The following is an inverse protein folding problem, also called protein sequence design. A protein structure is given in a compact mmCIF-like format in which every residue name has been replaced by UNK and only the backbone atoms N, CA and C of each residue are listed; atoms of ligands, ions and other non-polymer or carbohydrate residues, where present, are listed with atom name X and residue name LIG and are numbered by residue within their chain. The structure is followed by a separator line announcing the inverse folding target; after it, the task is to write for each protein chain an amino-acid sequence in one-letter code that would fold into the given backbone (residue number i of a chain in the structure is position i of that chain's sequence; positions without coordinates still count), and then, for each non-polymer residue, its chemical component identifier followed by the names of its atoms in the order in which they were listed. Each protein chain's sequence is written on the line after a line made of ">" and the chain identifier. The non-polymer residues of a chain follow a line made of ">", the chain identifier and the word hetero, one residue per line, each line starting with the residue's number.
data_IF_604273277946
#
_entry.id   IF_604273277946
#
_cell.length_a   1.000
_cell.length_b   1.000
_cell.length_c   1.000
_cell.angle_alpha   90.00
_cell.angle_beta   90.00
_cell.angle_gamma   90.00
#
_symmetry.space_group_name_H-M   'P 1'
#
loop_
_entity.id
_entity.type
_entity.pdbx_description
1 polymer ?
#
# COMPACT_ATOMS: atom_id res chain seq x y z
N UNK A 1 8.77 19.13 1.32
CA UNK A 1 8.92 19.88 2.70
C UNK A 1 9.78 18.36 3.16
N UNK A 2 11.03 18.11 4.08
CA UNK A 2 11.51 17.21 4.74
C UNK A 2 11.14 17.36 5.91
N UNK A 3 10.85 16.89 6.39
CA UNK A 3 10.80 17.01 8.22
C UNK A 3 11.32 15.96 8.72
N UNK A 4 12.61 16.40 8.99
CA UNK A 4 14.01 15.59 10.11
C UNK A 4 13.42 15.51 11.72
N UNK A 5 12.53 14.70 11.67
CA UNK A 5 12.22 14.11 12.84
C UNK A 5 13.25 13.62 13.15
N UNK A 6 13.93 14.01 14.89
CA UNK A 6 14.52 13.01 15.17
C UNK A 6 13.93 11.51 15.77
N UNK A 7 14.56 10.66 15.57
CA UNK A 7 14.50 8.80 15.61
C UNK A 7 14.11 9.13 16.92
N UNK A 8 13.12 8.67 17.35
CA UNK A 8 13.01 8.03 18.58
C UNK A 8 13.77 6.28 19.17
N UNK A 9 14.61 6.67 19.69
CA UNK A 9 15.05 5.07 19.43
C UNK A 9 14.11 3.92 19.61
N UNK A 10 13.61 3.08 19.17
CA UNK A 10 13.14 1.55 19.20
C UNK A 10 11.79 2.03 20.58
N UNK A 11 10.90 3.13 19.52
CA UNK A 11 9.10 2.95 20.50
C UNK A 11 9.00 1.84 20.50
N UNK A 12 8.61 0.98 21.73
CA UNK A 12 8.25 -0.19 21.59
C UNK A 12 6.68 0.15 22.20
N UNK A 13 5.94 1.82 22.58
CA UNK A 13 4.34 1.43 22.92
C UNK A 13 4.42 3.44 22.61
N UNK A 14 3.27 3.82 21.77
CA UNK A 14 2.67 5.33 21.34
C UNK A 14 1.56 5.42 22.10
N UNK A 15 1.38 6.17 23.02
CA UNK A 15 -0.40 6.78 22.96
C UNK A 15 -0.71 8.27 23.45
N UNK A 16 -1.50 8.16 23.37
CA UNK A 16 -2.48 9.90 23.48
C UNK A 16 -2.68 10.02 25.08
N UNK A 17 -2.32 10.79 25.61
CA UNK A 17 -2.63 11.16 27.26
C UNK A 17 -3.67 12.13 26.76
N UNK A 18 -4.97 11.04 27.99
CA UNK A 18 -6.75 12.13 27.63
C UNK A 18 -6.73 12.08 29.16
N UNK A 19 -6.74 13.41 29.75
CA UNK A 19 -6.97 13.09 30.93
C UNK A 19 -6.06 11.99 31.85
N UNK A 20 -6.43 11.68 33.07
CA UNK A 20 -6.18 9.81 33.39
C UNK A 20 -6.13 8.67 32.41
N UNK A 21 -6.28 8.90 31.55
CA UNK A 21 -6.51 7.84 30.55
C UNK A 21 -5.41 7.63 29.27
N UNK A 22 -4.67 6.58 29.58
CA UNK A 22 -3.68 6.44 27.92
C UNK A 22 -4.42 5.68 26.80
N UNK A 23 -4.69 6.60 25.44
CA UNK A 23 -5.37 5.69 24.42
C UNK A 23 -4.21 4.94 23.67
N UNK A 24 -3.88 4.02 23.55
CA UNK A 24 -2.95 3.00 22.39
C UNK A 24 -2.92 4.02 20.94
N UNK A 25 -1.93 4.04 20.60
CA UNK A 25 -1.77 4.54 18.74
C UNK A 25 -1.27 3.01 18.25
N UNK A 26 -1.61 2.30 17.49
CA UNK A 26 -1.21 1.18 17.21
C UNK A 26 -0.17 2.21 15.83
N UNK A 27 0.88 1.61 16.02
CA UNK A 27 1.70 1.25 14.65
C UNK A 27 2.29 -0.31 14.00
N UNK A 28 2.54 -0.09 12.57
CA UNK A 28 3.06 -1.33 12.11
C UNK A 28 4.59 -1.12 12.34
N UNK A 29 5.48 -1.91 12.15
CA UNK A 29 6.83 -2.00 11.46
C UNK A 29 7.32 -2.33 10.04
N UNK A 30 8.06 -1.64 9.85
CA UNK A 30 8.48 -1.42 8.77
C UNK A 30 8.69 -3.72 8.56
N UNK A 31 8.71 -3.75 7.08
CA UNK A 31 8.98 -5.11 6.75
C UNK A 31 10.21 -5.72 6.89
N UNK A 32 10.50 -6.49 7.13
CA UNK A 32 11.74 -7.00 6.95
C UNK A 32 12.34 -8.27 5.84
N UNK A 33 11.26 -8.89 5.64
CA UNK A 33 11.76 -9.90 4.92
C UNK A 33 11.96 -8.99 3.53
N UNK A 34 12.98 -9.64 2.59
CA UNK A 34 13.22 -9.04 1.20
C UNK A 34 12.21 -9.29 0.08
N UNK A 35 11.55 -8.77 -0.95
CA UNK A 35 11.03 -8.62 -1.91
C UNK A 35 11.86 -8.42 -2.99
N UNK A 36 11.56 -9.08 -4.32
CA UNK A 36 12.07 -8.66 -5.63
C UNK A 36 11.15 -7.25 -5.99
N UNK A 37 9.85 -7.72 -5.75
CA UNK A 37 9.13 -6.86 -6.65
C UNK A 37 7.71 -6.56 -5.81
N UNK A 38 7.18 -5.66 -4.85
CA UNK A 38 5.99 -5.48 -4.60
C UNK A 38 4.80 -5.13 -5.13
N UNK A 39 3.75 -5.17 -5.07
CA UNK A 39 2.41 -4.50 -5.78
C UNK A 39 1.70 -3.71 -5.14
N UNK A 40 1.43 -2.60 -4.84
CA UNK A 40 0.68 -2.16 -3.92
C UNK A 40 -0.72 -1.95 -4.88
N UNK A 41 -1.76 -2.42 -4.63
CA UNK A 41 -3.14 -2.60 -5.03
C UNK A 41 -4.27 -1.17 -3.83
N UNK A 42 -4.70 -0.73 -4.46
CA UNK A 42 -5.76 0.18 -3.60
C UNK A 42 -6.96 0.05 -3.76
N UNK A 43 -7.81 0.02 -3.04
CA UNK A 43 -9.35 -0.17 -3.36
C UNK A 43 -10.08 1.00 -4.17
N UNK A 44 -10.00 0.90 -5.37
CA UNK A 44 -11.02 2.15 -5.78
C UNK A 44 -12.69 2.29 -5.73
N UNK A 45 -13.16 0.80 -5.77
CA UNK A 45 -14.39 1.31 -5.71
C UNK A 45 -15.31 0.04 -4.92
N UNK A 46 -16.15 0.35 -4.08
CA UNK A 46 -17.01 -0.36 -3.00
C UNK A 46 -17.22 -2.08 -4.33
N UNK A 47 -17.52 -1.84 -5.42
CA UNK A 47 -18.25 -2.99 -5.99
C UNK A 47 -16.78 -4.00 -6.93
N UNK A 48 -15.37 -3.89 -6.27
CA UNK A 48 -14.55 -3.95 -6.48
C UNK A 48 -13.83 -5.12 -4.86
N UNK A 49 -14.76 -5.27 -3.98
CA UNK A 49 -14.38 -6.28 -3.20
C UNK A 49 -14.07 -7.39 -3.19
N UNK A 50 -14.90 -7.72 -4.21
CA UNK A 50 -15.60 -8.99 -4.02
C UNK A 50 -13.95 -9.40 -4.54
N UNK A 51 -13.91 -9.10 -6.19
CA UNK A 51 -12.74 -9.41 -6.32
C UNK A 51 -10.70 -9.29 -5.82
N UNK A 52 -10.90 -8.46 -4.68
CA UNK A 52 -9.72 -8.96 -3.86
C UNK A 52 -9.76 -10.19 -2.72
N UNK A 53 -11.43 -10.13 -2.48
CA UNK A 53 -11.73 -11.18 -1.62
C UNK A 53 -11.19 -12.56 -2.75
N UNK A 54 -11.31 -12.67 -3.42
CA UNK A 54 -11.52 -13.81 -4.59
C UNK A 54 -9.91 -14.44 -4.80
N UNK A 55 -9.17 -12.56 -5.17
CA UNK A 55 -7.95 -12.95 -5.71
C UNK A 55 -7.04 -14.00 -3.96
N UNK A 56 -7.63 -12.82 -3.29
CA UNK A 56 -7.15 -13.47 -1.84
C UNK A 56 -7.12 -14.73 -1.25
N UNK A 57 -8.24 -15.28 -1.12
CA UNK A 57 -8.42 -16.69 -0.65
C UNK A 57 -7.96 -17.52 -1.97
N UNK A 58 -7.28 -17.04 -3.56
CA UNK A 58 -6.45 -18.10 -3.98
C UNK A 58 -5.13 -17.88 -3.66
N UNK A 59 -4.94 -16.86 -3.12
CA UNK A 59 -3.17 -16.63 -2.90
C UNK A 59 -2.77 -15.26 -3.86
N UNK A 60 -3.57 -15.04 -4.65
CA UNK A 60 -2.65 -14.17 -5.63
C UNK A 60 -2.58 -12.97 -4.67
N UNK A 61 -2.82 -12.12 -3.65
CA UNK A 61 -2.95 -11.22 -2.72
C UNK A 61 -3.14 -11.32 -1.32
N UNK A 62 -2.47 -10.09 -0.56
CA UNK A 62 -2.94 -10.13 0.93
C UNK A 62 -3.68 -9.02 1.01
N UNK A 63 -4.76 -9.19 2.05
CA UNK A 63 -5.36 -8.19 2.38
C UNK A 63 -4.80 -7.20 3.46
N UNK A 64 -4.45 -6.21 3.70
CA UNK A 64 -3.86 -5.51 4.94
C UNK A 64 -5.00 -4.17 5.36
N UNK A 65 -5.45 -4.65 6.39
CA UNK A 65 -6.39 -3.83 7.19
C UNK A 65 -5.60 -2.81 7.77
N UNK A 66 -6.11 -1.38 7.89
CA UNK A 66 -6.57 -0.35 8.32
C UNK A 66 -5.88 -0.72 9.87
N UNK A 67 -4.43 0.35 10.46
CA UNK A 67 -4.39 0.36 12.20
C UNK A 67 -5.52 1.37 12.75
N UNK A 68 -6.06 0.44 13.08
CA UNK A 68 -7.77 1.32 14.00
C UNK A 68 -7.37 2.07 15.50
N UNK A 69 -7.71 2.50 15.80
CA UNK A 69 -7.67 2.94 17.34
C UNK A 69 -9.14 2.55 17.54
N UNK A 70 -9.05 1.99 18.96
CA UNK A 70 -10.78 1.96 19.98
C UNK A 70 -11.01 2.90 20.46
N UNK A 71 -12.12 3.37 20.14
CA UNK A 71 -12.52 4.22 21.09
C UNK A 71 -13.62 3.69 22.32
N UNK A 72 -13.46 4.43 23.23
CA UNK A 72 -14.51 3.39 24.35
C UNK A 72 -15.87 4.10 24.25
N UNK A 73 -15.71 4.97 23.76
CA UNK A 73 -17.32 6.45 23.82
C UNK A 73 -17.86 6.35 22.53
N UNK A 74 -17.14 6.23 20.95
CA UNK A 74 -17.78 6.46 20.00
C UNK A 74 -18.08 4.61 19.01
N UNK A 75 -18.76 5.35 18.15
CA UNK A 75 -19.07 3.17 17.69
C UNK A 75 -18.24 3.66 16.52
N UNK A 76 -17.40 2.42 16.28
CA UNK A 76 -16.73 1.82 15.20
C UNK A 76 -16.99 2.56 14.28
N UNK A 77 -18.79 2.37 14.16
CA UNK A 77 -18.78 2.73 12.78
C UNK A 77 -18.78 4.19 12.34
N UNK A 78 -18.47 4.66 12.82
CA UNK A 78 -17.80 6.72 12.83
C UNK A 78 -16.89 6.62 12.76
N UNK A 79 -15.80 5.89 12.87
CA UNK A 79 -14.11 5.85 12.97
C UNK A 79 -13.49 4.97 12.39
N UNK A 80 -14.14 3.85 12.15
CA UNK A 80 -12.88 2.95 11.56
C UNK A 80 -12.96 3.06 10.08
N UNK A 81 -11.47 3.26 10.44
CA UNK A 81 -11.22 3.26 8.47
C UNK A 81 -10.76 2.27 7.59
N UNK A 82 -11.43 0.43 8.36
CA UNK A 82 -11.55 -0.50 7.36
C UNK A 82 -13.09 -0.21 7.02
N UNK A 83 -14.00 0.35 7.01
CA UNK A 83 -15.71 0.44 7.35
C UNK A 83 -15.67 1.61 6.41
N UNK A 84 -15.29 3.03 6.91
CA UNK A 84 -15.76 3.75 6.47
C UNK A 84 -14.01 5.16 5.75
N UNK A 85 -14.26 5.23 4.62
CA UNK A 85 -12.97 6.01 3.82
C UNK A 85 -13.53 6.49 2.94
N UNK A 86 -13.19 8.25 2.59
CA UNK A 86 -13.93 8.64 1.51
C UNK A 86 -12.99 8.41 0.38
N UNK A 87 -13.48 8.06 -0.48
CA UNK A 87 -12.96 7.48 -2.06
C UNK A 87 -12.31 6.37 -1.75
N UNK A 88 -12.00 5.61 -0.43
CA UNK A 88 -11.51 4.33 0.11
C UNK A 88 -9.92 4.84 0.13
N UNK A 89 -9.66 6.34 -0.01
CA UNK A 89 -8.41 6.85 0.20
C UNK A 89 -7.03 6.17 -0.61
N UNK A 90 -7.24 5.71 -1.88
CA UNK A 90 -6.26 5.28 -2.83
C UNK A 90 -4.83 5.55 -2.21
N UNK A 91 -4.78 7.21 -2.12
CA UNK A 91 -3.35 7.99 -1.59
C UNK A 91 -2.59 7.28 -0.71
N UNK A 92 -3.55 7.03 0.44
CA UNK A 92 -3.15 6.80 1.79
C UNK A 92 -3.13 5.07 1.78
N UNK A 93 -3.58 4.40 0.86
CA UNK A 93 -3.46 3.03 1.05
C UNK A 93 -2.14 2.20 0.22
N UNK A 94 -1.91 3.11 -0.77
CA UNK A 94 -0.51 3.19 -1.46
C UNK A 94 0.62 3.51 -0.72
N UNK A 95 0.29 4.49 0.00
CA UNK A 95 1.39 5.37 1.11
C UNK A 95 1.53 4.27 1.99
N UNK A 96 0.99 3.40 2.62
CA UNK A 96 0.55 2.74 3.74
C UNK A 96 1.65 1.46 3.12
N UNK A 97 1.64 1.10 1.92
CA UNK A 97 2.12 0.03 1.44
C UNK A 97 3.39 0.73 1.34
N UNK A 98 3.58 1.50 0.76
CA UNK A 98 5.19 2.12 0.28
C UNK A 98 5.69 2.11 1.19
N UNK A 99 5.36 2.64 2.50
CA UNK A 99 5.98 2.75 3.74
C UNK A 99 6.35 1.55 4.57
N UNK A 100 5.89 0.39 4.06
CA UNK A 100 5.97 -0.80 5.05
C UNK A 100 7.26 -1.82 3.91
N UNK A 101 6.79 -1.13 2.85
CA UNK A 101 7.64 -2.13 1.73
C UNK A 101 8.56 -1.45 1.27
N UNK A 102 9.64 -0.14 1.86
CA UNK A 102 10.40 0.95 1.24
C UNK A 102 11.74 0.24 1.20
N UNK A 103 11.91 -0.24 2.27
CA UNK A 103 13.24 -0.71 3.28
C UNK A 103 13.63 -2.37 2.24
N UNK A 104 12.19 -2.91 1.99
CA UNK A 104 12.49 -4.03 1.89
C UNK A 104 12.09 -4.81 0.52
N UNK A 105 11.83 -4.29 -0.53
CA UNK A 105 11.57 -4.58 -1.85
C UNK A 105 12.35 -3.91 -2.18
N UNK A 106 13.16 -4.57 -4.05
CA UNK A 106 13.98 -3.84 -4.64
C UNK A 106 13.18 -2.86 -5.34
N UNK A 107 11.93 -3.76 -5.71
CA UNK A 107 10.76 -2.30 -6.74
C UNK A 107 9.66 -2.45 -6.08
N UNK A 108 8.70 -1.45 -6.49
CA UNK A 108 7.35 -1.21 -5.64
C UNK A 108 6.84 -0.12 -6.81
N UNK A 109 5.78 -0.91 -7.45
CA UNK A 109 4.82 -0.84 -8.14
C UNK A 109 3.37 -0.50 -7.69
N UNK A 110 2.62 1.26 -8.34
CA UNK A 110 0.99 0.98 -7.89
C UNK A 110 0.59 0.52 -9.14
N UNK A 111 -0.27 -0.22 -9.12
CA UNK A 111 -1.55 -0.17 -9.60
C UNK A 111 -2.94 -0.36 -9.57
N UNK A 112 -3.38 -0.42 -10.13
CA UNK A 112 -5.07 -0.39 -10.39
C UNK A 112 -5.44 -2.44 -9.87
N UNK A 113 -6.68 -2.58 -9.15
CA UNK A 113 -6.75 -4.00 -9.58
C UNK A 113 -7.36 -4.01 -11.07
N UNK A 114 -8.05 -3.71 -11.33
CA UNK A 114 -8.67 -3.44 -12.96
C UNK A 114 -7.63 -3.54 -13.90
N UNK A 115 -6.07 -3.45 -13.78
CA UNK A 115 -4.75 -2.93 -14.50
C UNK A 115 -4.00 -3.93 -14.72
N UNK A 116 -3.21 -4.87 -15.90
CA UNK A 116 -2.48 -5.80 -15.61
C UNK A 116 -1.29 -5.09 -16.57
N UNK A 117 -0.21 -5.00 -15.82
CA UNK A 117 1.17 -4.69 -16.43
C UNK A 117 1.94 -5.66 -17.57
N UNK A 118 2.22 -5.64 -18.43
CA UNK A 118 2.44 -6.59 -19.31
C UNK A 118 4.22 -6.18 -19.61
N UNK A 119 4.95 -6.92 -19.47
CA UNK A 119 6.14 -6.90 -19.50
C UNK A 119 6.36 -7.01 -20.99
N UNK A 120 7.45 -5.69 -21.85
CA UNK A 120 8.23 -5.86 -23.09
C UNK A 120 9.50 -6.13 -23.34
N UNK A 121 10.46 -6.07 -21.91
CA UNK A 121 11.57 -6.48 -22.39
C UNK A 121 12.07 -7.62 -21.96
N UNK A 122 11.29 -7.68 -20.81
CA UNK A 122 12.04 -8.96 -20.39
C UNK A 122 10.60 -9.83 -19.93
N UNK A 123 11.23 -11.25 -18.99
CA UNK A 123 10.47 -12.55 -18.62
C UNK A 123 9.60 -12.10 -17.37
N UNK A 124 10.23 -11.37 -16.64
CA UNK A 124 9.38 -10.89 -14.95
C UNK A 124 9.48 -9.14 -14.49
N UNK A 125 8.59 -9.16 -13.79
CA UNK A 125 8.82 -7.57 -13.21
C UNK A 125 9.85 -7.31 -12.96
N UNK A 126 10.70 -8.06 -12.02
CA UNK A 126 12.04 -7.63 -11.88
C UNK A 126 13.04 -7.14 -12.96
N UNK A 127 12.87 -8.31 -13.64
CA UNK A 127 14.17 -8.01 -15.02
C UNK A 127 13.41 -6.70 -15.87
N UNK A 128 12.40 -6.41 -15.78
CA UNK A 128 11.47 -5.74 -16.20
C UNK A 128 12.47 -4.24 -16.06
N UNK A 129 11.76 -3.84 -14.80
CA UNK A 129 12.21 -2.78 -13.73
C UNK A 129 13.97 -2.57 -13.92
N UNK A 130 15.00 -3.40 -13.81
CA UNK A 130 15.96 -3.41 -13.61
C UNK A 130 16.23 -3.50 -14.86
N UNK A 131 16.10 -3.15 -16.22
CA UNK A 131 16.45 -3.29 -17.15
C UNK A 131 16.19 -1.39 -17.99
N UNK A 132 15.02 -0.99 -17.51
CA UNK A 132 14.39 0.01 -17.07
C UNK A 132 15.47 1.04 -16.20
N UNK A 133 15.36 0.50 -15.01
CA UNK A 133 16.25 1.57 -14.40
C UNK A 133 17.71 1.49 -14.38
N UNK A 134 18.16 0.51 -15.13
CA UNK A 134 19.81 0.65 -15.30
C UNK A 134 19.85 1.15 -16.77
N UNK A 135 19.08 1.39 -17.70
CA UNK A 135 18.95 2.28 -18.59
C UNK A 135 19.14 3.78 -18.82
N UNK A 136 18.41 4.06 -17.21
CA UNK A 136 17.60 5.18 -16.99
C UNK A 136 18.60 5.72 -15.31
N UNK A 137 19.33 5.79 -15.13
CA UNK A 137 20.32 5.46 -13.56
C UNK A 137 19.54 6.89 -12.84
N UNK A 138 19.06 8.00 -13.69
CA UNK A 138 18.93 9.44 -12.61
C UNK A 138 17.12 9.30 -12.57
N UNK A 139 16.78 8.54 -12.90
CA UNK A 139 15.27 8.95 -12.45
C UNK A 139 14.71 7.91 -10.67
N UNK A 140 13.80 8.08 -10.12
CA UNK A 140 13.54 7.60 -9.08
C UNK A 140 11.70 7.11 -8.87
N UNK A 141 11.45 6.78 -10.42
CA UNK A 141 10.17 6.24 -11.20
C UNK A 141 9.97 6.20 -12.37
N UNK A 142 8.84 5.28 -12.86
CA UNK A 142 8.83 5.33 -14.24
C UNK A 142 7.68 5.05 -14.43
N UNK A 143 6.70 5.97 -15.01
CA UNK A 143 4.92 5.93 -15.83
C UNK A 143 5.06 5.02 -16.58
N UNK A 144 4.03 4.06 -16.49
CA UNK A 144 3.67 3.24 -17.67
C UNK A 144 2.19 3.91 -18.18
N UNK A 145 1.85 3.61 -19.30
CA UNK A 145 1.02 4.43 -20.28
C UNK A 145 -0.11 3.31 -20.21
N UNK A 146 -1.17 3.29 -19.50
CA UNK A 146 -2.28 2.82 -19.44
C UNK A 146 -3.07 2.72 -21.27
N UNK A 147 -3.11 1.53 -21.70
CA UNK A 147 -4.26 1.04 -22.76
C UNK A 147 -5.30 0.55 -22.77
N UNK A 148 -6.88 0.94 -23.13
CA UNK A 148 -7.85 0.32 -22.74
C UNK A 148 -8.14 -0.20 -24.28
N UNK A 149 -8.07 -1.78 -24.00
CA UNK A 149 -8.34 -2.55 -25.11
C UNK A 149 -9.71 -2.50 -25.78
N UNK A 150 -10.25 -1.90 -26.48
CA UNK A 150 -11.57 -1.64 -27.15
C UNK A 150 -11.83 -2.94 -27.79
N UNK A 151 -13.23 -3.79 -27.19
CA UNK A 151 -13.35 -5.18 -27.90
C UNK A 151 -14.24 -4.39 -29.47
N UNK A 152 -13.69 -4.98 -30.54
CA UNK A 152 -13.54 -4.86 -32.15
C UNK A 152 -15.77 -5.08 -32.03
N UNK A 153 -16.47 -4.88 -32.03
CA UNK A 153 -17.94 -5.30 -32.13
C UNK A 153 -17.96 -5.85 -33.32
#
# INVERSE_FOLDING_TARGET
>A
MFVTAPLLPDPNRLAFSVGNKLVEIPFREPVAKKHDVVTCIAPLFGNEQWQQALFAAHGYLTIQPWLRISLLTISELDFNPNVNVEFRNQAAAQTDCLLQYKESASYIAFVDLDDVLIPRLAGSYLDEFAHLFHSMPNVAYIHYTKENTKLVA
#
